data_IF_496913839196
#
_entry.id   IF_496913839196
#
_cell.length_a   1.000
_cell.length_b   1.000
_cell.length_c   1.000
_cell.angle_alpha   90.00
_cell.angle_beta   90.00
_cell.angle_gamma   90.00
#
_symmetry.space_group_name_H-M   'P 1'
#
loop_
_entity.id
_entity.type
_entity.pdbx_description
1 polymer ?
#
# COMPACT_ATOMS: atom_id res chain seq x y z
N UNK A 1 7.75 6.48 -67.38
CA UNK A 1 7.26 7.30 -65.90
C UNK A 1 6.21 6.64 -65.44
N UNK A 2 6.58 6.39 -64.10
CA UNK A 2 5.56 5.76 -63.13
C UNK A 2 5.77 6.80 -61.70
N UNK A 3 4.67 7.40 -61.43
CA UNK A 3 5.32 8.02 -59.71
C UNK A 3 5.02 6.92 -58.62
N UNK A 4 6.17 6.76 -57.69
CA UNK A 4 5.93 5.90 -56.68
C UNK A 4 5.06 6.10 -55.71
N UNK A 5 4.86 4.78 -54.95
CA UNK A 5 3.81 4.93 -54.04
C UNK A 5 4.21 4.89 -52.63
N UNK A 6 4.09 6.13 -51.84
CA UNK A 6 4.69 5.87 -51.13
C UNK A 6 3.90 5.04 -49.93
N UNK A 7 4.52 4.41 -49.12
CA UNK A 7 4.76 3.82 -48.25
C UNK A 7 4.11 4.61 -46.53
N UNK A 8 2.99 4.41 -46.36
CA UNK A 8 2.12 4.29 -45.36
C UNK A 8 2.56 3.59 -44.02
N UNK A 9 3.53 4.76 -43.03
CA UNK A 9 4.21 3.76 -42.12
C UNK A 9 2.54 3.48 -40.90
N UNK A 10 2.77 2.64 -40.53
CA UNK A 10 2.01 1.83 -39.77
C UNK A 10 2.59 2.58 -38.34
N UNK A 11 2.20 3.89 -37.71
CA UNK A 11 2.27 3.78 -36.43
C UNK A 11 1.89 2.93 -35.80
N UNK A 12 2.89 2.06 -35.36
CA UNK A 12 2.61 0.82 -33.99
C UNK A 12 1.89 1.61 -32.99
N UNK A 13 0.16 0.57 -33.09
CA UNK A 13 -0.30 1.22 -31.83
C UNK A 13 0.42 0.57 -30.36
N UNK A 14 0.85 1.47 -29.81
CA UNK A 14 1.39 1.04 -27.78
C UNK A 14 0.88 -0.19 -27.76
N UNK A 15 1.40 -1.11 -27.22
CA UNK A 15 0.20 -2.54 -26.57
C UNK A 15 -0.70 -1.89 -26.00
N UNK A 16 -1.84 -2.33 -25.59
CA UNK A 16 -2.84 -2.04 -24.50
C UNK A 16 -2.23 -2.69 -23.02
N UNK A 17 -2.26 -1.88 -22.36
CA UNK A 17 -1.24 -2.39 -21.09
C UNK A 17 -2.42 -3.97 -20.74
N UNK A 18 -1.66 -4.92 -20.73
CA UNK A 18 -2.80 -6.18 -20.70
C UNK A 18 -3.26 -5.73 -19.25
N UNK A 19 -4.71 -5.77 -19.10
CA UNK A 19 -5.11 -5.53 -17.79
C UNK A 19 -4.65 -6.59 -16.74
N UNK A 20 -4.17 -6.02 -15.92
CA UNK A 20 -3.68 -7.31 -14.88
C UNK A 20 -4.70 -8.04 -13.92
N UNK A 21 -5.20 -8.66 -13.53
CA UNK A 21 -6.78 -9.01 -13.16
C UNK A 21 -6.40 -8.70 -11.61
N UNK A 22 -7.09 -8.15 -10.41
CA UNK A 22 -7.08 -8.05 -9.11
C UNK A 22 -6.63 -9.44 -8.29
N UNK A 23 -6.16 -8.96 -7.43
CA UNK A 23 -5.75 -10.26 -6.12
C UNK A 23 -7.17 -10.24 -5.57
N UNK A 24 -7.36 -11.51 -5.22
CA UNK A 24 -9.09 -12.00 -4.33
C UNK A 24 -9.39 -10.93 -3.38
N UNK A 25 -8.41 -10.91 -2.59
CA UNK A 25 -8.07 -9.90 -1.36
C UNK A 25 -7.02 -9.39 -0.73
N UNK A 26 -7.27 -8.11 -0.48
CA UNK A 26 -5.90 -7.42 0.45
C UNK A 26 -4.66 -8.17 1.21
N UNK A 27 -5.49 -9.38 2.10
CA UNK A 27 -4.50 -10.60 2.30
C UNK A 27 -3.95 -10.92 1.50
N UNK A 28 -3.90 -11.35 0.68
CA UNK A 28 -3.15 -11.63 -0.55
C UNK A 28 -1.94 -11.04 -1.15
N UNK A 29 -2.14 -9.60 -1.21
CA UNK A 29 -1.54 -8.65 -1.47
C UNK A 29 -0.27 -8.58 0.01
N UNK A 30 -0.16 -8.59 0.49
CA UNK A 30 0.52 -8.45 2.08
C UNK A 30 1.09 -10.31 2.47
N UNK A 31 0.68 -11.26 1.63
CA UNK A 31 1.38 -12.25 1.75
C UNK A 31 2.38 -12.52 0.46
N UNK A 32 2.46 -11.52 -0.38
CA UNK A 32 3.05 -11.86 -1.90
C UNK A 32 4.09 -10.74 -1.85
N UNK A 33 4.22 -9.56 -0.93
CA UNK A 33 4.73 -8.23 -0.78
C UNK A 33 6.18 -8.66 -0.38
N UNK A 34 6.93 -9.00 -1.65
CA UNK A 34 8.43 -9.30 -0.83
C UNK A 34 9.20 -8.29 0.55
N UNK A 35 8.80 -7.37 0.69
CA UNK A 35 9.41 -6.91 1.79
C UNK A 35 8.55 -7.15 3.49
N UNK A 36 7.65 -7.72 3.28
CA UNK A 36 7.28 -8.57 4.19
C UNK A 36 7.53 -9.50 4.48
N UNK A 37 8.67 -10.49 3.67
CA UNK A 37 9.61 -11.74 3.78
C UNK A 37 10.66 -11.73 4.06
N UNK A 38 10.89 -10.20 4.12
CA UNK A 38 12.67 -9.43 4.49
C UNK A 38 12.81 -9.41 5.97
N UNK A 39 14.27 -10.18 6.10
CA UNK A 39 14.67 -9.98 7.41
C UNK A 39 15.83 -9.05 7.30
N UNK A 40 15.81 -8.41 6.93
CA UNK A 40 16.81 -6.61 6.96
C UNK A 40 16.21 -5.56 6.47
N UNK A 41 16.50 -4.43 7.08
CA UNK A 41 16.68 -3.22 6.62
C UNK A 41 16.82 -2.83 4.42
N UNK A 42 17.94 -3.72 5.28
CA UNK A 42 19.55 -3.61 3.86
C UNK A 42 18.30 -4.18 2.85
N UNK A 43 17.47 -5.25 2.76
CA UNK A 43 17.37 -5.85 2.01
C UNK A 43 16.25 -5.36 0.71
N UNK A 44 16.86 -5.87 -0.66
CA UNK A 44 16.26 -5.00 -2.08
C UNK A 44 15.10 -4.52 -2.07
N UNK A 45 13.82 -5.41 -1.45
CA UNK A 45 12.49 -5.04 -1.35
C UNK A 45 12.44 -3.83 -0.48
N UNK A 46 13.20 -3.28 0.26
CA UNK A 46 13.31 -1.98 1.61
C UNK A 46 14.10 -0.70 0.68
N UNK A 47 14.30 -1.10 -0.66
CA UNK A 47 15.25 0.19 -1.05
C UNK A 47 14.22 1.45 -0.86
N UNK A 48 14.88 2.37 -0.04
CA UNK A 48 14.57 3.72 0.00
C UNK A 48 14.91 5.01 -0.57
N UNK A 49 15.50 4.83 -2.02
CA UNK A 49 16.35 5.72 -2.65
C UNK A 49 14.98 6.80 -3.48
N UNK A 50 14.13 6.23 -3.62
CA UNK A 50 12.58 6.94 -4.14
C UNK A 50 12.04 8.03 -2.75
N UNK A 51 11.90 7.20 -1.36
CA UNK A 51 11.56 8.07 -0.27
C UNK A 51 12.52 9.53 0.49
N UNK A 52 13.84 9.28 -0.07
CA UNK A 52 14.87 9.28 0.10
C UNK A 52 14.92 10.91 -1.08
N UNK A 53 14.66 10.80 -1.59
CA UNK A 53 14.70 11.60 -2.45
C UNK A 53 13.35 12.72 -2.28
N UNK A 54 12.20 11.98 -2.19
CA UNK A 54 11.14 12.50 -1.66
C UNK A 54 11.04 13.74 -0.52
N UNK A 55 11.62 12.95 0.16
CA UNK A 55 12.30 13.85 1.89
C UNK A 55 12.57 14.92 1.56
N UNK A 56 13.85 14.85 0.64
CA UNK A 56 14.86 15.86 0.30
C UNK A 56 14.21 17.21 -0.20
N UNK A 57 12.87 17.08 -0.61
CA UNK A 57 11.94 18.30 -0.84
C UNK A 57 11.76 19.33 0.08
N UNK A 58 11.51 18.37 1.54
CA UNK A 58 11.13 19.22 2.70
C UNK A 58 10.22 18.83 3.46
N UNK A 59 9.78 19.54 4.26
CA UNK A 59 8.59 19.23 5.38
C UNK A 59 7.26 20.24 4.31
N UNK A 60 7.50 20.69 4.16
CA UNK A 60 6.57 21.91 3.59
C UNK A 60 5.96 21.75 2.17
N UNK A 61 6.79 21.20 1.24
CA UNK A 61 6.57 20.20 -0.22
C UNK A 61 5.88 18.96 -0.05
N UNK A 62 6.33 18.00 1.31
CA UNK A 62 5.48 17.47 1.07
C UNK A 62 4.52 16.64 1.49
N UNK A 63 4.11 18.57 2.62
CA UNK A 63 2.44 18.78 3.09
C UNK A 63 1.61 19.12 1.80
N UNK A 64 2.14 19.83 1.21
CA UNK A 64 1.43 20.23 -0.18
C UNK A 64 1.05 19.68 -1.03
N UNK A 65 2.09 18.38 -1.32
CA UNK A 65 2.06 17.12 -2.17
C UNK A 65 0.73 16.56 -1.49
N UNK A 66 0.61 16.15 -0.58
CA UNK A 66 -0.07 14.84 0.25
C UNK A 66 -1.57 15.92 0.51
N UNK A 67 -1.90 17.05 0.64
CA UNK A 67 -3.03 18.08 0.71
C UNK A 67 -3.73 18.03 -0.76
N UNK A 68 -2.72 18.24 -2.27
CA UNK A 68 -2.94 17.81 -3.08
C UNK A 68 -3.61 16.63 -3.78
N UNK A 69 -2.71 15.14 -3.50
CA UNK A 69 -3.39 14.08 -3.68
C UNK A 69 -4.48 13.18 -3.07
N UNK A 70 -4.94 14.08 -1.78
CA UNK A 70 -5.89 13.98 -0.64
C UNK A 70 -7.08 14.67 -1.98
N UNK A 71 -7.05 15.80 -2.20
CA UNK A 71 -7.96 16.88 -2.82
C UNK A 71 -7.98 15.76 -4.28
N UNK A 72 -7.51 15.61 -4.67
CA UNK A 72 -7.52 14.41 -5.88
C UNK A 72 -8.38 13.14 -5.64
N UNK A 73 -7.91 12.76 -4.69
CA UNK A 73 -8.47 11.04 -4.49
C UNK A 73 -10.19 11.69 -3.75
N UNK A 74 -10.19 12.50 -3.14
CA UNK A 74 -11.94 12.83 -3.34
C UNK A 74 -12.52 13.37 -4.41
N UNK A 75 -12.03 14.06 -5.02
CA UNK A 75 -12.40 14.24 -6.32
C UNK A 75 -12.96 13.06 -7.21
N UNK A 76 -12.12 12.23 -7.46
CA UNK A 76 -12.19 10.95 -8.22
C UNK A 76 -13.40 10.29 -7.48
N UNK A 77 -13.39 9.94 -6.31
CA UNK A 77 -14.72 9.48 -5.51
C UNK A 77 -16.06 9.43 -5.79
N UNK A 78 -16.12 11.39 -5.39
CA UNK A 78 -16.72 11.78 -5.17
C UNK A 78 -17.81 11.78 -6.17
N UNK A 79 -16.79 11.93 -7.92
CA UNK A 79 -17.48 12.03 -9.15
C UNK A 79 -17.35 11.18 -9.55
N UNK A 80 -17.27 9.75 -8.72
CA UNK A 80 -17.29 8.22 -9.22
C UNK A 80 -16.90 7.64 -10.82
N UNK A 81 -15.29 8.56 -10.38
CA UNK A 81 -14.62 8.31 -11.83
C UNK A 81 -13.30 7.44 -11.34
N UNK A 82 -13.03 7.40 -9.96
CA UNK A 82 -12.20 6.56 -9.28
C UNK A 82 -12.20 5.10 -9.86
N UNK A 83 -10.72 4.65 -10.45
CA UNK A 83 -10.72 3.22 -11.00
C UNK A 83 -11.26 1.79 -10.11
N UNK A 84 -12.09 1.18 -10.49
CA UNK A 84 -12.40 -0.11 -9.88
C UNK A 84 -11.61 -0.91 -9.36
N UNK A 85 -10.79 -0.85 -10.11
CA UNK A 85 -9.08 -1.80 -9.94
C UNK A 85 -8.09 -0.59 -10.30
N UNK A 86 -6.71 -0.77 -9.36
CA UNK A 86 -5.97 -0.05 -9.01
C UNK A 86 -4.70 -0.95 -9.33
N UNK A 87 -4.20 -0.27 -10.43
CA UNK A 87 -2.50 -1.80 -10.75
C UNK A 87 -1.74 -1.34 -9.80
N UNK A 88 -0.26 -1.80 -9.05
CA UNK A 88 0.54 -1.77 -8.42
C UNK A 88 1.41 -2.40 -9.38
N UNK A 89 2.31 -1.32 -10.69
CA UNK A 89 3.34 -2.04 -11.22
C UNK A 89 4.85 -2.67 -10.74
N UNK A 90 5.13 -2.09 -9.36
CA UNK A 90 5.80 -2.57 -9.14
C UNK A 90 6.08 -3.98 -8.36
N UNK A 91 4.88 -4.33 -7.76
CA UNK A 91 4.42 -5.21 -7.33
C UNK A 91 4.15 -6.85 -8.27
N UNK A 92 3.71 -6.15 -9.78
CA UNK A 92 3.25 -6.60 -10.56
C UNK A 92 1.55 -7.17 -10.90
N UNK A 93 1.03 -6.57 -9.77
CA UNK A 93 -0.82 -6.93 -9.50
C UNK A 93 -1.44 -5.93 -9.82
N UNK A 94 -2.61 -6.22 -9.32
CA UNK A 94 -3.65 -5.00 -8.97
C UNK A 94 -4.58 -5.48 -8.03
N UNK A 95 -5.34 -4.24 -7.56
CA UNK A 95 -6.15 -4.62 -6.30
C UNK A 95 -7.31 -4.12 -6.33
N UNK A 96 -8.49 -4.29 -6.20
CA UNK A 96 -9.85 -3.72 -5.99
C UNK A 96 -9.74 -2.52 -5.31
N UNK A 97 -10.58 -1.12 -5.69
CA UNK A 97 -10.11 -0.06 -4.90
C UNK A 97 -10.07 -0.32 -3.29
N UNK A 98 -10.91 -0.79 -2.92
CA UNK A 98 -11.63 -0.93 -1.31
C UNK A 98 -10.33 -1.50 -0.44
N UNK A 99 -9.70 -2.62 -1.46
CA UNK A 99 -8.44 -3.33 -0.92
C UNK A 99 -7.52 -2.45 -1.22
N UNK A 100 -6.97 -1.87 -2.32
CA UNK A 100 -5.70 -0.39 -2.19
C UNK A 100 -6.37 0.12 -1.02
N UNK A 101 -6.98 0.94 -0.92
CA UNK A 101 -7.61 2.34 -0.48
C UNK A 101 -7.45 1.39 1.27
N UNK A 102 -7.34 0.57 1.89
CA UNK A 102 -7.08 0.12 2.94
C UNK A 102 -5.76 -0.78 3.26
N UNK A 103 -4.94 -0.86 2.31
CA UNK A 103 -3.44 -1.16 2.29
C UNK A 103 -3.31 0.82 2.28
N UNK A 104 -3.51 1.75 2.34
CA UNK A 104 -3.23 3.01 2.32
C UNK A 104 -3.22 3.52 3.67
N UNK A 105 -4.92 3.23 4.23
CA UNK A 105 -4.92 3.40 5.62
C UNK A 105 -4.13 2.24 6.39
N UNK A 106 -3.77 1.21 6.15
CA UNK A 106 -2.69 0.75 7.27
C UNK A 106 -1.67 1.14 7.43
N UNK A 107 -0.87 1.63 6.12
CA UNK A 107 0.38 2.72 6.03
C UNK A 107 0.17 3.54 6.93
N UNK A 108 -0.32 4.49 6.87
CA UNK A 108 -0.72 5.56 7.42
C UNK A 108 -0.96 5.37 8.98
N UNK A 109 -1.71 4.02 9.32
CA UNK A 109 -1.69 4.37 10.51
C UNK A 109 -0.73 3.93 11.51
N UNK A 110 0.31 2.78 10.80
CA UNK A 110 1.51 1.81 11.03
C UNK A 110 2.47 3.21 10.96
N UNK A 111 2.56 3.90 10.13
CA UNK A 111 3.56 4.86 10.13
C UNK A 111 3.53 6.26 10.73
N UNK A 112 2.02 6.73 11.29
CA UNK A 112 1.72 7.59 12.44
C UNK A 112 2.45 7.09 13.56
N UNK A 113 2.44 6.28 13.95
CA UNK A 113 2.52 5.64 15.27
C UNK A 113 3.87 5.21 15.51
N UNK A 114 4.71 4.89 14.34
CA UNK A 114 6.62 4.76 14.41
C UNK A 114 6.81 6.14 14.09
N UNK A 115 6.31 6.91 13.16
CA UNK A 115 7.11 8.54 13.47
C UNK A 115 6.99 9.01 14.70
N UNK A 116 5.42 9.33 15.68
CA UNK A 116 5.55 9.79 16.77
C UNK A 116 6.24 8.77 18.00
N UNK A 117 6.48 7.54 18.09
CA UNK A 117 7.16 7.08 18.83
C UNK A 117 8.78 7.51 18.54
N UNK A 118 8.83 7.60 17.05
CA UNK A 118 10.47 8.10 17.23
C UNK A 118 11.01 9.22 17.65
N UNK A 119 9.68 10.34 17.51
CA UNK A 119 9.73 11.96 17.89
C UNK A 119 9.17 12.23 19.52
N UNK A 120 8.92 11.25 20.37
CA UNK A 120 8.59 11.04 21.55
C UNK A 120 6.89 12.36 21.65
N UNK A 121 6.29 11.90 20.92
CA UNK A 121 5.16 12.81 21.18
C UNK A 121 3.96 11.34 20.83
N UNK A 122 2.74 12.39 21.61
CA UNK A 122 1.89 11.67 22.14
C UNK A 122 1.20 10.78 20.33
N UNK A 123 0.76 9.45 20.31
CA UNK A 123 0.34 8.65 18.81
C UNK A 123 -1.40 9.72 19.14
N UNK A 124 -1.99 9.70 17.58
CA UNK A 124 -2.97 10.65 17.34
C UNK A 124 -4.21 9.36 17.20
N UNK A 125 -5.08 9.46 17.90
CA UNK A 125 -6.11 8.68 17.87
C UNK A 125 -7.03 8.90 16.45
N UNK A 126 -7.31 7.59 15.90
CA UNK A 126 -7.67 7.66 14.80
C UNK A 126 -9.47 6.96 15.24
N UNK A 127 -10.31 7.22 14.00
CA UNK A 127 -11.75 6.82 14.66
C UNK A 127 -11.92 5.93 14.20
N UNK A 128 -13.02 5.47 14.96
CA UNK A 128 -13.81 3.85 14.67
C UNK A 128 -13.72 2.97 13.36
N UNK A 129 -13.95 4.36 12.45
CA UNK A 129 -14.48 3.95 10.75
C UNK A 129 -12.76 3.71 10.34
N UNK A 130 -11.98 4.58 10.40
CA UNK A 130 -10.39 4.48 10.31
C UNK A 130 -9.71 2.97 10.70
N UNK A 131 -9.74 2.80 11.89
CA UNK A 131 -9.30 1.90 13.04
C UNK A 131 -9.90 0.45 12.98
N UNK A 132 -10.89 0.36 12.99
CA UNK A 132 -11.24 -1.11 13.05
C UNK A 132 -11.03 -1.84 11.57
N UNK A 133 -11.05 -1.63 10.37
CA UNK A 133 -10.55 -2.33 9.50
C UNK A 133 -9.09 -2.60 9.38
N UNK A 134 -8.40 -1.34 9.53
CA UNK A 134 -6.72 -1.56 10.04
C UNK A 134 -6.44 -2.60 10.75
N UNK A 135 -7.09 -2.59 12.21
CA UNK A 135 -6.62 -3.99 13.34
C UNK A 135 -7.08 -4.92 12.33
N UNK A 136 -8.45 -5.16 12.09
CA UNK A 136 -9.04 -6.63 11.70
C UNK A 136 -7.60 -7.19 10.70
N UNK A 137 -7.64 -5.94 9.90
CA UNK A 137 -6.67 -6.93 8.65
C UNK A 137 -5.08 -7.20 9.67
N UNK A 138 -4.40 -6.48 10.14
CA UNK A 138 -3.71 -6.82 11.50
C UNK A 138 -3.68 -7.78 11.37
N UNK A 139 -4.60 -8.28 12.45
CA UNK A 139 -5.17 -9.53 13.39
C UNK A 139 -5.46 -10.65 12.29
N UNK A 140 -5.86 -10.17 11.11
CA UNK A 140 -5.67 -12.00 10.23
C UNK A 140 -4.47 -12.08 9.40
N UNK A 141 -3.62 -10.97 9.40
CA UNK A 141 -2.46 -11.56 8.63
C UNK A 141 -1.66 -11.95 9.70
N UNK A 142 -1.57 -11.42 11.20
CA UNK A 142 -0.91 -11.76 12.64
C UNK A 142 -1.33 -13.34 12.58
N UNK A 143 -3.10 -13.70 12.70
CA UNK A 143 -3.56 -15.13 12.53
C UNK A 143 -2.78 -16.03 11.59
N UNK A 144 -2.47 -15.49 10.19
CA UNK A 144 -1.95 -16.54 9.15
C UNK A 144 -0.44 -16.63 9.53
N UNK A 145 0.27 -15.78 10.12
CA UNK A 145 1.82 -16.31 10.13
C UNK A 145 1.91 -16.74 11.84
N UNK A 146 1.09 -16.59 12.27
CA UNK A 146 1.48 -17.44 13.86
C UNK A 146 0.36 -18.21 14.47
N UNK A 147 -0.89 -18.24 13.86
CA UNK A 147 -1.90 -19.12 14.63
C UNK A 147 -2.81 -18.44 15.26
N UNK A 148 -4.05 -19.45 15.62
CA UNK A 148 -4.70 -18.32 16.07
C UNK A 148 -4.96 -18.65 17.64
N UNK A 149 -4.08 -19.95 17.92
CA UNK A 149 -3.15 -19.69 19.64
C UNK A 149 -2.58 -18.75 20.13
N UNK A 150 -1.73 -18.38 19.35
CA UNK A 150 -0.93 -17.73 19.67
C UNK A 150 -1.33 -16.35 19.71
N UNK A 151 -2.10 -15.76 18.72
CA UNK A 151 -2.98 -14.73 18.92
C UNK A 151 -3.82 -14.20 20.21
N UNK A 152 -4.57 -15.24 20.44
CA UNK A 152 -5.30 -15.83 21.68
C UNK A 152 -4.84 -15.25 23.07
N UNK A 153 -3.55 -16.07 22.86
CA UNK A 153 -2.65 -15.82 24.20
C UNK A 153 -1.59 -14.79 24.39
N UNK A 154 -1.68 -13.79 23.35
CA UNK A 154 -1.12 -12.77 23.38
C UNK A 154 -1.91 -11.47 24.02
N UNK A 155 -3.19 -11.53 23.07
CA UNK A 155 -4.05 -10.64 23.78
C UNK A 155 -5.09 -10.84 25.56
N UNK A 156 -4.78 -12.13 25.65
CA UNK A 156 -5.69 -12.54 26.51
C UNK A 156 -4.49 -12.96 27.81
N UNK A 157 -3.17 -13.34 27.75
CA UNK A 157 -2.42 -14.44 28.62
C UNK A 157 -0.87 -13.85 28.66
N UNK A 158 -0.94 -12.81 29.64
CA UNK A 158 0.51 -11.98 29.35
C UNK A 158 1.35 -12.75 29.55
N UNK A 159 1.75 -13.88 30.71
CA UNK A 159 2.40 -15.01 30.80
C UNK A 159 2.82 -16.16 29.85
N UNK A 160 1.81 -16.10 28.93
CA UNK A 160 2.00 -16.58 27.34
C UNK A 160 2.18 -16.42 26.44
N UNK A 161 2.47 -14.57 26.48
CA UNK A 161 2.73 -13.86 25.62
C UNK A 161 3.52 -14.15 24.35
N UNK A 162 3.22 -13.55 23.19
CA UNK A 162 4.91 -14.04 22.09
C UNK A 162 4.66 -13.25 21.20
N UNK A 163 5.64 -12.70 20.76
CA UNK A 163 5.43 -11.55 19.54
C UNK A 163 4.42 -12.25 18.44
N UNK A 164 3.52 -11.19 17.89
CA UNK A 164 2.16 -11.67 17.54
C UNK A 164 2.46 -10.66 16.22
N UNK A 165 3.62 -9.98 15.59
CA UNK A 165 3.67 -8.80 14.27
C UNK A 165 2.80 -9.73 13.64
N UNK A 166 2.40 -8.70 12.44
CA UNK A 166 1.56 -9.47 11.14
C UNK A 166 2.55 -9.26 10.19
N UNK A 167 3.72 -8.40 10.88
CA UNK A 167 5.23 -8.74 9.17
C UNK A 167 6.03 -9.10 9.92
#
# INVERSE_FOLDING_TARGET
MSPGAAGSANRGALPVATEIAPLECVDTHYHRAAWVMSTSPDDPPNDRSTDDTEAALGPAALADRSSEALETVRQLLANGTARDVVPIPWQRWSLRRDDFLLTRMLEIVVHADDLVHSIGVPAPEFSAEVFAPVRDLLVRLAVKRHGQSAVISALTRSERAQNISAF
#
